data_IF_690591149749
#
_entry.id   IF_690591149749
#
_cell.length_a   1.000
_cell.length_b   1.000
_cell.length_c   1.000
_cell.angle_alpha   90.00
_cell.angle_beta   90.00
_cell.angle_gamma   90.00
#
_symmetry.space_group_name_H-M   'P 1'
#
loop_
_entity.id
_entity.type
_entity.pdbx_description
1 polymer ?
#
# COMPACT_ATOMS: atom_id res chain seq x y z
N UNK A 1 -2.82 -28.57 18.53
CA UNK A 1 -3.51 -27.72 18.23
C UNK A 1 -2.40 -26.26 17.87
N UNK A 2 -1.91 -26.14 16.68
CA UNK A 2 -0.68 -24.86 16.23
C UNK A 2 -1.64 -23.71 16.21
N UNK A 3 -1.62 -22.64 17.08
CA UNK A 3 -2.14 -21.27 16.89
C UNK A 3 -1.53 -20.23 16.61
N UNK A 4 -1.58 -20.22 15.01
CA UNK A 4 -0.99 -18.78 14.38
C UNK A 4 -1.08 -17.25 14.37
N UNK A 5 -0.55 -16.57 14.86
CA UNK A 5 -0.96 -15.46 15.58
C UNK A 5 0.12 -14.30 14.67
N UNK A 6 0.07 -13.44 14.38
CA UNK A 6 0.53 -12.05 14.00
C UNK A 6 -0.04 -10.73 13.62
N UNK A 7 0.75 -9.84 13.80
CA UNK A 7 0.31 -8.48 13.50
C UNK A 7 1.11 -7.86 12.78
N UNK A 8 0.31 -6.81 12.11
CA UNK A 8 0.93 -6.09 10.78
C UNK A 8 -0.01 -4.72 11.00
N UNK A 9 1.42 -3.56 10.87
CA UNK A 9 0.80 -2.24 10.44
C UNK A 9 1.13 -1.75 9.95
N UNK A 10 0.49 -0.66 8.84
CA UNK A 10 0.78 0.19 7.73
C UNK A 10 0.08 2.35 8.28
N UNK A 11 0.99 2.88 8.14
CA UNK A 11 0.65 4.10 7.77
C UNK A 11 -0.29 4.63 6.76
N UNK A 12 -0.70 5.68 6.97
CA UNK A 12 -1.45 6.11 5.84
C UNK A 12 -0.62 7.13 5.05
N UNK A 13 -0.97 7.23 4.11
CA UNK A 13 -0.35 7.85 3.08
C UNK A 13 -1.10 9.52 2.30
N UNK A 14 -0.69 10.20 2.29
CA UNK A 14 -1.20 11.64 1.51
C UNK A 14 -0.29 11.92 0.37
N UNK A 15 -0.91 11.75 -0.91
CA UNK A 15 -0.39 12.35 -2.01
C UNK A 15 -0.66 14.02 -2.12
N UNK A 16 0.35 14.67 -2.18
CA UNK A 16 0.86 16.19 -2.14
C UNK A 16 0.40 16.72 -3.99
N UNK A 17 1.24 15.71 -4.68
CA UNK A 17 1.38 16.15 -6.07
C UNK A 17 1.94 14.95 -6.58
N UNK A 18 1.16 14.52 -7.55
CA UNK A 18 1.92 13.38 -8.45
C UNK A 18 1.80 13.35 -10.35
N UNK A 19 2.32 12.47 -10.70
CA UNK A 19 2.23 12.52 -11.98
C UNK A 19 1.38 10.77 -12.58
N UNK A 20 0.45 10.65 -13.48
CA UNK A 20 0.39 9.41 -13.78
C UNK A 20 1.25 8.59 -15.17
N UNK A 21 1.73 7.47 -14.55
CA UNK A 21 2.97 6.73 -15.31
C UNK A 21 2.29 5.31 -15.37
N UNK A 22 1.11 4.67 -15.84
CA UNK A 22 0.63 3.09 -16.17
C UNK A 22 0.34 3.24 -17.77
N UNK A 23 1.43 3.63 -18.45
CA UNK A 23 1.18 3.22 -19.77
C UNK A 23 2.12 1.96 -20.33
N UNK A 24 3.04 1.26 -19.31
CA UNK A 24 3.56 0.10 -19.51
C UNK A 24 2.11 -0.77 -19.41
N UNK A 25 2.63 -1.86 -20.34
CA UNK A 25 2.11 -3.57 -20.33
C UNK A 25 2.13 -4.13 -19.00
N UNK A 26 3.27 -3.92 -18.22
CA UNK A 26 3.79 -4.52 -17.28
C UNK A 26 3.64 -3.99 -15.90
N UNK A 27 2.36 -4.24 -14.99
CA UNK A 27 2.12 -3.72 -13.35
C UNK A 27 3.18 -3.49 -12.89
N UNK A 28 4.17 -4.41 -12.78
CA UNK A 28 5.52 -3.84 -11.87
C UNK A 28 5.95 -2.53 -12.42
N UNK A 29 6.21 -2.38 -13.45
CA UNK A 29 6.59 -0.57 -13.95
C UNK A 29 5.57 0.36 -13.81
N UNK A 30 4.31 -0.37 -13.64
CA UNK A 30 3.23 0.87 -13.36
C UNK A 30 2.93 1.72 -11.93
N UNK A 31 2.98 2.66 -12.18
CA UNK A 31 2.91 3.65 -10.94
C UNK A 31 3.18 4.98 -10.81
N UNK A 32 3.58 5.86 -10.32
CA UNK A 32 3.44 7.36 -10.52
C UNK A 32 4.76 8.15 -9.78
N UNK A 33 5.17 9.35 -10.55
CA UNK A 33 5.88 10.56 -9.82
C UNK A 33 5.42 11.28 -8.89
N UNK A 34 6.23 11.70 -7.92
CA UNK A 34 4.83 12.66 -7.01
C UNK A 34 5.83 12.95 -5.51
N UNK A 35 5.13 13.80 -4.64
CA UNK A 35 5.51 13.52 -3.43
C UNK A 35 4.31 13.51 -2.50
N UNK A 36 4.65 13.74 -0.90
CA UNK A 36 3.49 13.06 -0.27
C UNK A 36 4.21 13.43 1.19
N UNK A 37 3.24 12.69 2.11
CA UNK A 37 2.85 12.40 3.67
C UNK A 37 2.85 10.94 4.06
N UNK A 38 3.81 10.32 4.39
CA UNK A 38 3.19 9.00 5.29
C UNK A 38 2.86 9.50 6.74
N UNK A 39 1.92 9.21 6.98
CA UNK A 39 1.41 9.47 8.43
C UNK A 39 1.17 8.04 9.87
N UNK A 40 1.67 8.32 10.61
CA UNK A 40 1.61 6.90 11.78
C UNK A 40 0.45 6.11 12.23
N UNK A 41 -1.25 7.10 11.56
CA UNK A 41 -2.49 6.39 11.61
C UNK A 41 -2.90 5.96 10.34
N UNK A 42 -2.83 4.81 10.23
CA UNK A 42 -3.52 3.95 9.28
C UNK A 42 -4.16 2.70 9.64
N UNK A 43 -3.38 1.56 8.93
CA UNK A 43 -4.25 0.15 9.05
C UNK A 43 -3.50 -0.57 10.16
N UNK A 44 -3.98 -1.56 11.10
CA UNK A 44 -3.53 -2.24 11.89
C UNK A 44 -4.16 -3.59 11.53
N UNK A 45 -4.01 -4.89 11.24
CA UNK A 45 -4.19 -6.07 11.20
C UNK A 45 -3.91 -7.60 12.22
N UNK A 46 -4.58 -7.64 12.55
CA UNK A 46 -4.07 -9.00 13.42
C UNK A 46 -4.75 -10.15 12.92
N UNK A 47 -3.38 -11.17 12.58
CA UNK A 47 -3.62 -12.74 11.80
C UNK A 47 -3.92 -13.19 13.06
N UNK A 48 -5.21 -14.23 13.31
CA UNK A 48 -5.25 -15.81 13.90
C UNK A 48 -5.40 -16.93 12.96
N UNK A 49 -4.77 -17.72 12.97
CA UNK A 49 -4.86 -19.20 11.93
C UNK A 49 -4.88 -20.24 12.76
N UNK A 50 -5.86 -21.55 13.01
CA UNK A 50 -5.57 -22.37 12.80
C UNK A 50 -5.46 -23.48 11.28
N UNK A 51 -4.35 -24.54 11.41
CA UNK A 51 -4.59 -25.85 10.92
C UNK A 51 -5.36 -26.24 10.07
N UNK A 52 -6.12 -26.19 8.79
CA UNK A 52 -7.37 -26.57 7.97
C UNK A 52 -7.25 -26.28 6.98
N UNK A 53 -8.61 -26.12 6.19
CA UNK A 53 -8.75 -25.88 4.95
C UNK A 53 -8.47 -24.33 4.86
N UNK A 54 -8.13 -23.71 3.79
CA UNK A 54 -8.00 -22.71 3.22
C UNK A 54 -9.03 -21.19 3.32
N UNK A 55 -9.13 -20.64 4.18
CA UNK A 55 -10.43 -19.71 4.20
C UNK A 55 -10.14 -18.42 4.52
N UNK A 56 -10.43 -17.82 4.46
CA UNK A 56 -10.41 -16.43 5.44
C UNK A 56 -11.52 -15.20 6.11
N UNK A 57 -11.62 -15.35 7.44
CA UNK A 57 -12.50 -14.54 7.96
C UNK A 57 -11.93 -13.20 8.35
N UNK A 58 -12.53 -12.19 8.09
CA UNK A 58 -12.54 -10.48 7.97
C UNK A 58 -13.18 -10.12 8.69
N UNK A 59 -12.85 -8.88 9.93
CA UNK A 59 -13.71 -8.80 10.80
C UNK A 59 -13.22 -6.98 11.24
N UNK A 60 -13.73 -6.22 10.72
CA UNK A 60 -13.47 -4.81 10.83
C UNK A 60 -14.31 -4.32 12.14
N UNK A 61 -13.23 -3.54 13.12
CA UNK A 61 -13.40 -3.42 14.28
C UNK A 61 -14.69 -1.67 14.82
N UNK A 62 -13.68 -0.98 13.87
CA UNK A 62 -14.73 -0.05 14.02
C UNK A 62 -15.37 0.82 12.22
N UNK A 63 -14.91 0.87 11.75
CA UNK A 63 -15.50 1.27 10.53
C UNK A 63 -15.79 0.17 8.96
N UNK A 64 -16.51 -0.11 8.66
CA UNK A 64 -16.35 -1.34 7.40
C UNK A 64 -15.86 -1.29 6.06
N UNK A 65 -14.80 -2.25 5.51
CA UNK A 65 -13.99 -1.63 4.17
C UNK A 65 -14.33 -2.89 3.20
N UNK A 66 -13.27 -2.78 2.02
CA UNK A 66 -13.61 -3.65 1.11
C UNK A 66 -13.01 -5.01 1.71
N UNK A 67 -13.56 -6.17 2.02
CA UNK A 67 -13.45 -6.92 2.74
C UNK A 67 -12.35 -7.87 1.43
N UNK A 68 -12.99 -7.84 0.00
CA UNK A 68 -12.18 -8.87 -1.09
C UNK A 68 -10.86 -7.84 -1.55
N UNK A 69 -10.25 -7.03 -0.49
CA UNK A 69 -8.77 -6.84 -0.30
C UNK A 69 -8.11 -7.54 -0.15
N UNK A 70 -8.41 -8.47 1.47
CA UNK A 70 -8.19 -8.94 2.22
C UNK A 70 -7.84 -10.36 1.57
N UNK A 71 -8.46 -10.92 0.84
CA UNK A 71 -9.08 -12.32 0.13
C UNK A 71 -7.81 -12.35 -0.99
N UNK A 72 -7.87 -10.94 -1.91
CA UNK A 72 -6.55 -11.01 -3.11
C UNK A 72 -4.83 -10.97 -2.68
N UNK A 73 -5.03 -10.39 -1.21
CA UNK A 73 -3.14 -9.98 -0.49
C UNK A 73 -3.25 -11.90 -0.04
N UNK A 74 -4.20 -12.33 0.74
CA UNK A 74 -4.23 -13.79 0.99
C UNK A 74 -3.54 -14.75 -0.22
N UNK A 75 -4.61 -14.62 -1.38
CA UNK A 75 -4.80 -14.95 -2.77
C UNK A 75 -3.10 -15.22 -3.07
N UNK A 76 -2.66 -13.81 -3.59
CA UNK A 76 -1.43 -13.39 -3.79
C UNK A 76 -0.07 -13.97 -2.79
N UNK A 77 -0.08 -14.15 -1.70
CA UNK A 77 0.48 -14.67 -0.47
C UNK A 77 0.75 -16.07 -0.94
N UNK A 78 -0.17 -16.91 -1.40
CA UNK A 78 -0.12 -18.26 -1.23
C UNK A 78 0.52 -18.59 -2.04
N UNK A 79 0.84 -18.03 -3.52
CA UNK A 79 1.18 -18.40 -4.54
C UNK A 79 3.17 -18.00 -4.25
N UNK A 80 3.25 -17.27 -3.60
CA UNK A 80 4.81 -17.49 -2.73
C UNK A 80 5.06 -17.79 -1.66
N UNK A 81 4.37 -17.87 -1.09
CA UNK A 81 4.36 -18.74 -0.04
C UNK A 81 3.50 -19.92 0.42
N UNK A 82 2.99 -21.43 -0.69
CA UNK A 82 2.03 -22.15 -0.49
C UNK A 82 1.34 -22.61 1.23
N UNK A 83 2.29 -22.84 1.85
CA UNK A 83 2.04 -23.04 3.13
C UNK A 83 1.27 -22.31 4.15
N UNK A 84 0.87 -20.67 3.53
CA UNK A 84 0.26 -19.57 3.88
C UNK A 84 -1.59 -20.63 3.72
N UNK A 85 -1.43 -21.19 2.96
CA UNK A 85 -2.46 -21.60 2.33
C UNK A 85 -3.11 -23.16 3.42
N UNK A 86 -2.42 -23.67 4.24
CA UNK A 86 -3.03 -24.66 4.49
C UNK A 86 -3.58 -24.55 6.50
N UNK A 87 -3.39 -23.21 6.42
CA UNK A 87 -4.11 -22.25 7.13
C UNK A 87 -5.58 -21.71 7.12
N UNK A 88 -6.54 -21.59 8.18
CA UNK A 88 -7.38 -21.23 7.55
C UNK A 88 -7.47 -20.00 9.15
N UNK A 89 -7.99 -18.54 8.50
CA UNK A 89 -7.45 -17.56 8.46
C UNK A 89 -8.96 -16.18 9.16
N UNK A 90 -8.61 -16.04 10.54
CA UNK A 90 -9.39 -14.96 10.93
C UNK A 90 -8.20 -13.37 10.92
N UNK A 91 -9.08 -12.93 10.48
CA UNK A 91 -8.40 -11.29 10.67
C UNK A 91 -9.07 -10.15 11.01
N UNK A 92 -8.48 -9.76 12.41
CA UNK A 92 -9.14 -8.08 13.17
C UNK A 92 -8.73 -7.28 12.42
N UNK A 93 -9.29 -6.31 11.62
CA UNK A 93 -8.83 -4.54 10.78
C UNK A 93 -9.25 -3.73 11.63
N UNK A 94 -8.38 -2.79 12.27
CA UNK A 94 -8.63 -1.58 12.37
C UNK A 94 -8.55 -0.37 11.51
N UNK A 95 -9.02 0.41 11.13
CA UNK A 95 -8.73 1.78 10.58
C UNK A 95 -8.70 3.20 11.57
N UNK A 96 -7.78 3.46 11.71
CA UNK A 96 -7.63 4.90 12.21
C UNK A 96 -7.84 5.87 11.70
N UNK A 97 -8.01 5.85 10.39
CA UNK A 97 -7.95 7.15 9.04
C UNK A 97 -9.42 6.48 8.54
N UNK A 98 -10.57 7.54 7.70
CA UNK A 98 -11.18 7.05 6.78
C UNK A 98 -10.64 6.58 5.25
N UNK A 99 -11.87 5.62 4.74
CA UNK A 99 -11.03 5.19 3.81
C UNK A 99 -11.90 5.77 2.19
N UNK A 100 -11.23 5.52 1.29
CA UNK A 100 -11.84 6.37 0.51
C UNK A 100 -11.93 8.06 0.34
N UNK A 101 -10.89 8.77 1.25
CA UNK A 101 -10.60 9.91 1.44
C UNK A 101 -9.04 10.62 0.68
N UNK A 102 -8.34 9.76 0.35
CA UNK A 102 -7.28 10.11 0.29
C UNK A 102 -5.97 9.91 0.60
N UNK A 103 -6.39 8.85 2.02
CA UNK A 103 -4.91 8.34 2.97
C UNK A 103 -4.51 7.10 2.74
N UNK A 104 -4.70 6.71 1.43
CA UNK A 104 -4.20 5.81 0.96
C UNK A 104 -4.25 4.38 1.76
N UNK A 105 -5.21 3.94 1.97
CA UNK A 105 -5.67 2.87 2.74
C UNK A 105 -6.00 1.66 2.61
N UNK A 106 -5.75 1.56 1.16
CA UNK A 106 -5.94 -0.06 0.48
C UNK A 106 -4.64 -0.17 0.30
N UNK A 107 -3.66 0.34 0.13
CA UNK A 107 -2.29 0.06 0.17
C UNK A 107 -1.96 -0.54 1.61
N UNK A 108 -1.97 0.93 2.39
CA UNK A 108 -1.93 0.64 3.45
C UNK A 108 -2.50 -0.81 4.24
N UNK A 109 -3.80 -1.12 4.05
CA UNK A 109 -4.64 -2.44 4.81
C UNK A 109 -3.87 -3.49 3.75
N UNK A 110 -3.15 -3.80 2.41
CA UNK A 110 -2.56 -4.64 1.91
C UNK A 110 -1.33 -5.35 2.64
N UNK A 111 -0.63 -4.07 3.17
CA UNK A 111 0.83 -3.90 3.55
C UNK A 111 0.48 -4.73 4.75
N UNK A 112 -0.26 -4.55 5.77
CA UNK A 112 -0.75 -4.48 6.67
C UNK A 112 -0.97 -6.00 6.91
N UNK A 113 -1.86 -6.52 6.09
CA UNK A 113 -2.06 -7.78 6.05
C UNK A 113 -1.23 -8.44 5.67
N UNK A 114 -0.44 -8.65 4.61
CA UNK A 114 0.80 -9.04 4.31
C UNK A 114 1.65 -9.54 5.16
N UNK A 115 2.13 -8.51 5.77
CA UNK A 115 2.76 -8.61 7.05
C UNK A 115 2.10 -9.29 8.36
N UNK A 116 0.83 -9.13 8.42
CA UNK A 116 0.24 -10.22 9.58
C UNK A 116 0.45 -11.69 9.06
N UNK A 117 -0.04 -12.52 8.24
CA UNK A 117 -0.01 -13.37 8.22
C UNK A 117 1.64 -13.78 8.01
N UNK A 118 2.81 -13.41 7.28
CA UNK A 118 3.92 -13.79 7.24
C UNK A 118 4.77 -13.80 8.75
N UNK A 119 4.23 -12.63 9.34
CA UNK A 119 4.74 -12.87 10.55
C UNK A 119 4.08 -14.06 11.80
N UNK A 120 2.77 -14.08 11.61
CA UNK A 120 1.74 -15.46 11.91
C UNK A 120 2.90 -16.61 11.83
N UNK A 121 3.03 -17.10 10.25
CA UNK A 121 3.89 -17.95 9.69
C UNK A 121 5.16 -17.80 10.65
N UNK A 122 5.77 -17.03 11.32
CA UNK A 122 7.35 -16.70 11.58
C UNK A 122 8.37 -16.89 10.66
N UNK A 123 7.85 -16.17 9.53
CA UNK A 123 8.58 -15.87 8.61
C UNK A 123 10.03 -14.56 8.72
N UNK A 124 10.78 -14.68 8.02
CA UNK A 124 12.08 -13.87 7.84
C UNK A 124 11.29 -12.21 8.11
N UNK A 125 11.87 -11.52 9.49
CA UNK A 125 11.08 -10.25 8.86
C UNK A 125 11.39 -9.51 7.47
N UNK A 126 12.66 -8.96 7.48
CA UNK A 126 13.48 -8.36 6.34
C UNK A 126 12.75 -8.85 5.11
N UNK A 127 12.99 -10.37 4.65
CA UNK A 127 12.40 -10.34 3.52
C UNK A 127 10.44 -10.30 3.52
N UNK A 128 9.74 -10.57 4.65
CA UNK A 128 8.58 -10.34 4.67
C UNK A 128 8.06 -8.62 4.21
N UNK A 129 8.83 -8.04 4.92
CA UNK A 129 8.33 -6.13 4.70
C UNK A 129 8.81 -5.97 3.60
N UNK A 130 9.98 -6.49 2.38
CA UNK A 130 10.28 -6.16 0.92
C UNK A 130 8.62 -7.05 0.16
N UNK A 131 8.42 -8.03 0.67
CA UNK A 131 7.20 -9.20 0.08
C UNK A 131 5.96 -8.44 0.36
N UNK A 132 5.73 -7.62 1.76
CA UNK A 132 4.32 -7.05 1.88
C UNK A 132 4.20 -6.49 1.22
N UNK A 133 5.57 -5.20 0.51
CA UNK A 133 5.44 -3.97 -0.50
C UNK A 133 5.31 -4.24 -1.58
N UNK A 134 5.96 -5.49 -2.21
CA UNK A 134 5.76 -6.27 -3.77
C UNK A 134 4.46 -6.30 -3.89
N UNK A 135 3.75 -6.92 -2.83
CA UNK A 135 2.42 -8.39 -3.44
C UNK A 135 1.66 -6.63 -3.13
N UNK A 136 1.36 -5.68 -2.00
CA UNK A 136 0.58 -4.63 -2.46
C UNK A 136 0.21 -3.84 -3.22
N UNK A 137 1.91 -3.59 -4.14
CA UNK A 137 1.78 -2.91 -4.97
C UNK A 137 1.00 -3.85 -6.00
N UNK A 138 1.62 -5.10 -6.16
CA UNK A 138 0.45 -5.99 -7.17
C UNK A 138 -1.38 -5.77 -6.81
N UNK A 139 -1.38 -6.24 -5.96
CA UNK A 139 -2.65 -5.97 -5.59
C UNK A 139 -3.12 -4.60 -6.00
N UNK A 140 -2.76 -3.23 -5.41
CA UNK A 140 -3.40 -1.88 -6.06
C UNK A 140 -3.29 -1.91 -7.32
N UNK A 141 -2.31 -2.42 -8.20
CA UNK A 141 -2.83 -2.46 -10.13
C UNK A 141 -3.59 -3.56 -9.88
N UNK A 142 -3.60 -4.69 -10.09
CA UNK A 142 -4.56 -5.98 -10.06
C UNK A 142 -6.41 -5.23 -10.07
N UNK A 143 -6.40 -4.50 -8.62
CA UNK A 143 -7.45 -3.98 -8.53
C UNK A 143 -7.51 -2.44 -9.23
N UNK A 144 -6.56 -1.79 -9.86
CA UNK A 144 -6.81 -0.15 -10.51
C UNK A 144 -6.84 0.92 -8.99
N UNK A 145 -6.47 0.52 -7.95
CA UNK A 145 -6.52 1.59 -6.99
C UNK A 145 -5.73 2.35 -6.54
N UNK A 146 -4.19 2.04 -6.59
CA UNK A 146 -3.17 2.87 -6.42
C UNK A 146 -2.24 2.88 -7.67
N UNK A 147 -1.85 3.96 -7.38
CA UNK A 147 -0.26 4.22 -8.22
C UNK A 147 0.84 4.69 -7.47
N UNK A 148 1.26 4.34 -6.57
CA UNK A 148 2.17 5.08 -5.95
C UNK A 148 1.94 5.07 -4.13
N UNK A 149 1.27 4.80 -3.70
CA UNK A 149 0.76 4.74 -1.99
C UNK A 149 1.70 4.02 -1.28
N UNK A 150 1.89 2.23 -2.25
CA UNK A 150 2.96 1.10 -1.86
C UNK A 150 4.36 1.93 -1.67
N UNK A 151 4.58 2.57 -3.07
CA UNK A 151 6.12 2.98 -2.85
C UNK A 151 6.38 4.19 -2.47
N UNK A 152 5.42 5.15 -2.01
CA UNK A 152 5.82 5.87 -1.08
C UNK A 152 6.26 5.51 0.78
N UNK A 153 5.12 4.88 1.25
CA UNK A 153 4.69 4.01 2.30
C UNK A 153 6.27 3.18 2.40
N UNK A 154 7.05 2.38 1.19
CA UNK A 154 8.45 2.08 1.51
C UNK A 154 8.73 2.76 1.90
N UNK A 155 9.06 4.03 1.07
CA UNK A 155 10.42 5.18 1.72
C UNK A 155 9.97 5.77 2.74
N UNK A 156 8.97 6.16 3.52
CA UNK A 156 8.61 6.66 4.53
C UNK A 156 8.29 8.10 4.66
N UNK A 157 8.36 8.91 5.96
CA UNK A 157 8.57 10.19 5.81
C UNK A 157 7.86 10.89 5.08
N UNK A 158 8.19 11.84 4.83
CA UNK A 158 8.07 13.41 3.80
C UNK A 158 8.99 12.60 2.33
N UNK A 159 8.17 11.57 1.51
CA UNK A 159 8.53 11.13 0.62
C UNK A 159 8.98 11.92 -0.85
N UNK A 160 9.66 11.39 -1.74
CA UNK A 160 9.38 12.06 -3.35
C UNK A 160 9.53 10.81 -3.79
N UNK A 161 8.51 10.17 -4.96
CA UNK A 161 8.78 9.41 -6.41
C UNK A 161 9.63 9.73 -7.04
N UNK A 162 10.76 9.37 -7.47
CA UNK A 162 11.13 9.46 -8.97
C UNK A 162 11.00 8.87 -10.14
N UNK A 163 10.81 7.74 -9.60
CA UNK A 163 10.52 6.59 -10.76
C UNK A 163 9.58 5.50 -10.38
N UNK A 164 8.70 5.73 -11.15
CA UNK A 164 7.63 4.75 -10.96
C UNK A 164 7.75 3.20 -11.21
N UNK A 165 6.67 2.55 -10.45
CA UNK A 165 6.56 1.17 -10.61
C UNK A 165 6.41 0.78 -9.23
N UNK A 166 6.76 -1.09 -8.79
CA UNK A 166 6.98 -1.65 -7.54
C UNK A 166 8.71 -0.97 -6.67
N UNK A 167 8.19 -0.62 -5.23
CA UNK A 167 9.91 -0.63 -4.96
C UNK A 167 10.25 -1.90 -4.54
N UNK A 168 9.83 -2.89 -4.78
CA UNK A 168 10.06 -4.16 -4.61
C UNK A 168 9.59 -5.10 -5.67
N UNK A 169 10.46 -6.23 -6.32
CA UNK A 169 10.15 -7.24 -7.53
C UNK A 169 11.67 -8.09 -7.18
N UNK A 170 11.08 -9.31 -8.33
CA UNK A 170 11.98 -10.42 -8.20
C UNK A 170 12.36 -11.34 -7.00
N UNK A 171 12.96 -12.15 -7.33
CA UNK A 171 13.11 -13.63 -6.22
C UNK A 171 13.35 -13.57 -5.09
N UNK A 172 14.73 -12.41 -5.07
CA UNK A 172 15.43 -11.77 -3.71
C UNK A 172 14.86 -10.78 -3.55
N UNK A 173 13.96 -9.71 -4.15
CA UNK A 173 13.43 -8.74 -3.28
C UNK A 173 14.39 -7.75 -3.02
N UNK A 174 15.35 -7.69 -3.47
CA UNK A 174 16.59 -6.50 -3.36
C UNK A 174 15.60 -5.39 -3.88
N UNK A 175 15.37 -4.97 -4.99
CA UNK A 175 15.07 -4.04 -5.29
C UNK A 175 13.86 -3.98 -6.00
N UNK A 176 13.15 -2.92 -7.42
CA UNK A 176 11.91 -2.90 -7.72
C UNK A 176 12.43 -1.78 -8.84
N UNK A 177 11.74 -1.59 -9.77
CA UNK A 177 11.58 -0.35 -11.06
C UNK A 177 11.43 0.72 -10.12
N UNK A 178 10.53 0.75 -9.25
CA UNK A 178 10.19 2.39 -8.46
C UNK A 178 11.00 2.42 -7.51
N UNK A 179 11.21 3.66 -7.58
CA UNK A 179 12.25 4.92 -6.61
C UNK A 179 11.52 5.61 -6.00
N UNK A 180 11.89 5.90 -4.49
CA UNK A 180 11.17 6.86 -4.02
C UNK A 180 12.41 7.04 -2.62
N UNK A 181 12.58 8.23 -2.04
CA UNK A 181 13.23 8.49 -0.87
C UNK A 181 12.40 9.46 -0.19
N UNK A 182 12.65 9.62 1.29
CA UNK A 182 11.78 10.29 2.31
C UNK A 182 12.99 10.42 3.46
N UNK A 183 12.78 11.55 4.10
CA UNK A 183 13.17 12.09 5.11
C UNK A 183 11.92 11.83 6.59
N UNK A 184 12.45 11.73 7.78
CA UNK A 184 11.83 11.94 8.47
C UNK A 184 11.82 13.22 9.54
N UNK A 185 10.89 13.65 10.16
CA UNK A 185 10.88 14.42 11.46
C UNK A 185 10.15 14.43 12.19
N UNK A 186 9.88 15.01 13.22
CA UNK A 186 8.81 14.69 14.84
C UNK A 186 8.15 15.65 14.46
N UNK A 187 7.60 15.93 12.99
CA UNK A 187 6.46 16.94 12.88
C UNK A 187 5.23 16.77 12.99
N UNK A 188 4.32 17.14 14.30
CA UNK A 188 3.32 16.91 14.19
C UNK A 188 2.24 17.45 13.07
N UNK A 189 1.31 16.70 12.37
CA UNK A 189 0.20 16.99 11.24
C UNK A 189 -1.12 16.82 11.59
N UNK A 190 -1.79 18.14 11.31
CA UNK A 190 -3.23 17.59 11.50
C UNK A 190 -4.26 17.41 10.35
N UNK A 191 -4.65 16.29 10.31
CA UNK A 191 -5.58 16.14 9.30
C UNK A 191 -7.01 16.42 9.64
N UNK A 192 -7.47 16.34 8.70
CA UNK A 192 -8.74 17.59 8.04
C UNK A 192 -9.58 16.47 7.19
N UNK A 193 -10.76 15.78 7.24
CA UNK A 193 -11.50 15.34 6.38
C UNK A 193 -13.29 15.59 6.95
N UNK A 194 -14.10 15.31 6.01
CA UNK A 194 -15.50 15.37 5.59
C UNK A 194 -15.68 14.05 6.77
N UNK A 195 -16.93 13.97 6.82
CA UNK A 195 -17.74 13.08 7.38
C UNK A 195 -18.13 11.64 6.46
N UNK A 196 -18.51 12.57 5.19
CA UNK A 196 -19.47 11.80 3.91
C UNK A 196 -18.19 11.82 3.29
N UNK A 197 -18.23 10.41 2.51
CA UNK A 197 -17.69 10.36 1.16
C UNK A 197 -17.41 11.19 -0.08
N UNK A 198 -16.92 12.06 0.15
CA UNK A 198 -16.85 12.98 -0.98
C UNK A 198 -15.78 12.53 -2.43
N UNK A 199 -16.92 12.53 -3.40
CA UNK A 199 -16.77 12.33 -5.04
C UNK A 199 -15.44 11.29 -4.70
N UNK A 200 -15.85 10.16 -5.49
CA UNK A 200 -15.29 9.18 -6.56
C UNK A 200 -13.88 9.59 -7.55
N UNK A 201 -12.43 9.88 -6.67
CA UNK A 201 -11.31 9.82 -7.69
C UNK A 201 -11.24 9.41 -8.90
N UNK A 202 -11.95 8.19 -8.56
CA UNK A 202 -11.81 8.05 -10.28
C UNK A 202 -12.41 8.34 -11.55
N UNK A 203 -13.32 9.17 -11.42
CA UNK A 203 -13.88 10.24 -12.38
C UNK A 203 -13.11 11.29 -12.70
N UNK A 204 -12.02 11.65 -11.55
CA UNK A 204 -11.31 12.56 -12.35
C UNK A 204 -10.06 12.02 -12.83
N UNK A 205 -9.61 10.98 -12.72
CA UNK A 205 -8.47 10.18 -13.28
C UNK A 205 -8.49 9.59 -14.53
N UNK A 206 -9.93 9.02 -14.72
CA UNK A 206 -9.81 8.38 -15.62
C UNK A 206 -10.46 9.29 -17.27
N UNK A 207 -10.46 10.34 -16.72
CA UNK A 207 -10.21 11.64 -17.73
C UNK A 207 -9.40 12.04 -18.71
N UNK A 208 -9.21 11.58 -19.41
CA UNK A 208 -7.93 11.80 -20.35
C UNK A 208 -7.68 13.28 -20.30
N UNK A 209 -8.62 14.81 -20.47
CA UNK A 209 -8.14 15.77 -20.09
C UNK A 209 -7.54 15.97 -18.94
N UNK A 210 -8.11 15.75 -17.46
CA UNK A 210 -8.11 15.83 -16.23
C UNK A 210 -6.35 14.54 -15.88
N UNK A 211 -6.45 13.98 -16.68
CA UNK A 211 -5.17 13.22 -16.24
C UNK A 211 -3.75 13.49 -16.90
N UNK A 212 -4.16 13.98 -18.46
CA UNK A 212 -2.99 15.25 -19.31
C UNK A 212 -2.53 16.48 -17.97
N UNK A 213 -3.83 17.12 -17.45
CA UNK A 213 -3.65 18.37 -16.98
C UNK A 213 -2.85 18.39 -15.39
N UNK A 214 -3.52 17.17 -14.80
CA UNK A 214 -2.19 16.92 -13.31
C UNK A 214 -0.96 16.36 -13.72
N UNK A 215 -0.97 15.60 -14.90
CA UNK A 215 0.17 15.12 -15.17
C UNK A 215 1.56 16.41 -15.78
N UNK A 216 0.87 16.83 -16.00
CA UNK A 216 1.36 18.45 -16.95
C UNK A 216 2.21 18.98 -15.60
N UNK A 217 1.07 19.18 -14.95
CA UNK A 217 1.37 20.11 -13.42
C UNK A 217 2.30 19.19 -12.60
N UNK A 218 2.19 18.09 -12.14
CA UNK A 218 3.05 17.12 -11.59
C UNK A 218 4.68 17.04 -12.17
N UNK A 219 5.00 16.90 -13.54
CA UNK A 219 6.22 16.62 -14.19
C UNK A 219 6.64 18.31 -13.74
N UNK A 220 6.00 19.29 -14.30
CA UNK A 220 6.85 20.69 -14.03
C UNK A 220 6.98 20.85 -12.58
N UNK A 221 6.45 20.17 -11.71
CA UNK A 221 6.67 20.37 -9.82
C UNK A 221 8.46 19.29 -9.88
N UNK A 222 7.58 18.30 -10.40
CA UNK A 222 9.22 17.14 -10.11
C UNK A 222 10.28 17.88 -10.57
N UNK A 223 9.98 18.27 -11.84
CA UNK A 223 11.69 19.04 -12.53
C UNK A 223 12.20 20.03 -10.81
N UNK A 224 11.69 20.23 -10.19
CA UNK A 224 12.63 20.64 -9.36
C UNK A 224 12.76 20.01 -7.69
N UNK A 225 11.88 19.53 -8.08
CA UNK A 225 11.55 18.79 -6.73
C UNK A 225 12.44 17.59 -6.71
N UNK A 226 13.19 17.03 -7.76
CA UNK A 226 13.74 15.91 -8.03
C UNK A 226 15.66 16.44 -8.28
N UNK A 227 16.19 17.87 -7.48
CA UNK A 227 16.91 18.34 -7.64
C UNK A 227 17.17 17.83 -6.43
N UNK A 228 18.98 18.15 -6.15
CA UNK A 228 19.44 18.03 -4.85
C UNK A 228 19.22 16.93 -3.88
N UNK A 229 19.65 17.29 -2.51
CA UNK A 229 19.38 16.36 -1.65
C UNK A 229 17.76 16.02 -0.75
N UNK A 230 17.47 14.99 -0.39
CA UNK A 230 15.88 15.14 -0.12
C UNK A 230 16.00 15.36 1.58
N UNK A 231 16.28 16.01 2.08
CA UNK A 231 16.86 15.65 4.08
C UNK A 231 16.33 17.42 4.32
#
# INVERSE_FOLDING_TARGET
>A
MTAFLGRGECGGHITLLFTVSDESDDPIEQGSLGAGLCVEDGVEVIAYGEEGESGLSVRFVDDQADSMLYEEVLRMLIEEVPEVGDVSWEINVRLALPTSQGFGMSGSGAIAAAMAFQRAMGLPHEESLRRSYSLAHRVERARSTGLGDVTALAAGGVERRLVAGSPYHGALLENGPGRAEGWTCNTPVVLAWRPDTGKHTSNYIDDAHWKDSISEAGYKQMERLSLGDWN
#
